data_IF_771218631262
#
_entry.id   IF_771218631262
#
_cell.length_a   1.000
_cell.length_b   1.000
_cell.length_c   1.000
_cell.angle_alpha   90.00
_cell.angle_beta   90.00
_cell.angle_gamma   90.00
#
_symmetry.space_group_name_H-M   'P 1'
#
loop_
_entity.id
_entity.type
_entity.pdbx_description
1 polymer ?
#
# COMPACT_ATOMS: atom_id res chain seq x y z
N UNK A 1 -11.66 -3.29 -37.89
CA UNK A 1 -10.33 -3.40 -36.99
C UNK A 1 -10.33 -2.07 -36.01
N UNK A 2 -11.04 -1.84 -35.05
CA UNK A 2 -11.18 -1.04 -33.79
C UNK A 2 -9.76 -0.23 -33.21
N UNK A 3 -8.95 1.21 -33.18
CA UNK A 3 -7.63 0.95 -32.34
C UNK A 3 -8.37 0.82 -30.90
N UNK A 4 -8.08 0.26 -30.22
CA UNK A 4 -7.76 0.00 -29.04
C UNK A 4 -6.78 1.48 -27.92
N UNK A 5 -7.48 2.28 -27.55
CA UNK A 5 -6.53 3.32 -26.61
C UNK A 5 -6.19 2.84 -24.62
N UNK A 6 -4.96 2.75 -24.40
CA UNK A 6 -4.90 2.20 -23.11
C UNK A 6 -4.79 3.74 -22.68
N UNK A 7 -5.74 3.99 -21.31
CA UNK A 7 -5.31 5.10 -20.40
C UNK A 7 -3.93 4.71 -19.59
N UNK A 8 -3.11 5.91 -20.32
CA UNK A 8 -1.81 5.98 -19.32
C UNK A 8 -2.03 6.50 -18.18
N UNK A 9 -1.20 6.48 -16.94
CA UNK A 9 -1.77 7.18 -15.21
C UNK A 9 -0.14 7.53 -15.41
N UNK A 10 -0.06 9.04 -15.34
CA UNK A 10 0.58 9.85 -14.91
C UNK A 10 1.72 9.66 -13.58
N UNK A 11 2.84 9.49 -13.35
CA UNK A 11 3.49 8.95 -11.71
C UNK A 11 3.00 10.17 -10.94
N UNK A 12 2.37 11.17 -10.92
CA UNK A 12 1.76 12.52 -10.25
C UNK A 12 0.14 11.49 -9.58
N UNK A 13 -0.53 10.98 -10.53
CA UNK A 13 -1.31 10.33 -9.56
C UNK A 13 -1.31 9.24 -8.92
N UNK A 14 -0.04 8.73 -8.25
CA UNK A 14 0.38 8.05 -6.74
C UNK A 14 0.07 9.38 -5.30
N UNK A 15 0.63 10.19 -6.13
CA UNK A 15 0.24 11.42 -4.87
C UNK A 15 -1.00 11.69 -4.79
N UNK A 16 -1.66 12.06 -5.63
CA UNK A 16 -3.28 12.53 -5.91
C UNK A 16 -4.24 11.29 -4.94
N UNK A 17 -3.74 10.23 -5.65
CA UNK A 17 -4.51 8.49 -5.12
C UNK A 17 -4.21 8.85 -3.64
N UNK A 18 -2.91 8.80 -2.90
CA UNK A 18 -2.66 9.16 -1.27
C UNK A 18 -3.39 9.98 -0.59
N UNK A 19 -3.84 11.41 -1.38
CA UNK A 19 -4.58 12.57 -0.63
C UNK A 19 -5.94 11.93 -0.50
N UNK A 20 -6.76 10.46 -0.71
CA UNK A 20 -7.52 10.18 -0.28
C UNK A 20 -7.45 10.05 1.25
N UNK A 21 -6.70 9.58 2.07
CA UNK A 21 -6.58 9.72 3.40
C UNK A 21 -6.28 11.02 4.32
N UNK A 22 -7.17 10.90 4.82
CA UNK A 22 -7.09 12.66 5.40
C UNK A 22 -6.79 12.13 6.88
N UNK A 23 -6.61 10.47 7.42
CA UNK A 23 -5.73 10.13 8.68
C UNK A 23 -4.99 9.10 7.83
N UNK A 24 -3.81 9.33 8.48
CA UNK A 24 -2.14 8.12 8.42
C UNK A 24 -2.78 6.67 8.92
N UNK A 25 -3.66 6.64 9.73
CA UNK A 25 -4.14 5.20 10.18
C UNK A 25 -5.06 4.59 9.39
N UNK A 26 -5.89 5.75 8.66
CA UNK A 26 -6.57 4.73 6.97
C UNK A 26 -6.24 4.13 6.01
N UNK A 27 -4.59 4.45 5.74
CA UNK A 27 -3.86 4.08 5.12
C UNK A 27 -3.19 2.70 5.55
N UNK A 28 -2.67 2.89 6.80
CA UNK A 28 -2.50 1.18 7.56
C UNK A 28 -3.78 0.62 7.12
N UNK A 29 -5.04 0.67 7.66
CA UNK A 29 -6.30 -0.07 7.73
C UNK A 29 -6.10 -0.37 6.57
N UNK A 30 -6.11 0.22 5.03
CA UNK A 30 -6.48 -0.48 4.07
C UNK A 30 -4.95 -1.91 3.69
N UNK A 31 -4.00 -1.62 4.56
CA UNK A 31 -2.61 -2.65 4.15
C UNK A 31 -3.20 -3.94 5.41
N UNK A 32 -3.52 -3.86 6.27
CA UNK A 32 -4.57 -4.78 7.35
C UNK A 32 -5.66 -5.39 6.34
N UNK A 33 -6.97 -4.67 6.03
CA UNK A 33 -7.87 -5.20 5.23
C UNK A 33 -7.29 -5.55 3.68
N UNK A 34 -6.23 -5.58 2.96
CA UNK A 34 -5.49 -6.20 1.95
C UNK A 34 -5.27 -7.79 2.72
N UNK A 35 -4.71 -7.30 3.88
CA UNK A 35 -4.40 -9.54 4.42
C UNK A 35 -5.32 -9.85 4.85
N UNK A 36 -6.50 -9.63 5.41
CA UNK A 36 -7.79 -10.22 5.45
C UNK A 36 -8.29 -10.78 4.70
N UNK A 37 -8.66 -9.81 3.50
CA UNK A 37 -9.35 -10.30 2.52
C UNK A 37 -9.41 -11.66 2.48
N UNK A 38 -10.45 -12.17 1.59
CA UNK A 38 -10.90 -13.82 1.28
C UNK A 38 -9.98 -14.18 0.17
N UNK A 39 -9.22 -13.72 -0.40
CA UNK A 39 -8.18 -14.23 -1.84
C UNK A 39 -7.15 -14.26 -1.07
N UNK A 40 -6.20 -13.96 0.37
CA UNK A 40 -5.15 -13.70 0.96
C UNK A 40 -5.49 -14.79 2.42
N UNK A 41 -6.53 -14.46 3.08
CA UNK A 41 -6.80 -14.96 4.45
C UNK A 41 -5.64 -15.30 4.82
N UNK A 42 -5.09 -14.20 5.61
CA UNK A 42 -3.44 -13.88 6.30
C UNK A 42 -4.17 -14.46 7.73
N UNK A 43 -3.73 -15.44 8.67
CA UNK A 43 -4.25 -15.49 9.83
C UNK A 43 -3.45 -14.57 10.67
N UNK A 44 -2.39 -14.03 10.85
CA UNK A 44 -1.51 -13.18 11.19
C UNK A 44 -1.01 -12.00 10.04
N UNK A 45 -0.66 -10.67 10.39
CA UNK A 45 -0.04 -9.54 9.97
C UNK A 45 1.07 -9.18 10.88
N UNK A 46 2.17 -8.80 10.61
CA UNK A 46 3.04 -8.29 11.62
C UNK A 46 3.38 -6.81 11.06
N UNK A 47 2.67 -5.63 11.77
CA UNK A 47 3.43 -4.30 11.80
C UNK A 47 4.47 -3.85 12.43
N UNK A 48 5.50 -3.64 12.21
CA UNK A 48 6.88 -3.23 13.16
C UNK A 48 7.70 -2.05 11.75
N UNK A 49 8.66 -1.45 12.58
CA UNK A 49 9.50 -0.22 11.72
C UNK A 49 11.29 -0.67 12.12
N UNK A 50 11.57 -0.65 10.86
CA UNK A 50 12.83 -1.36 10.56
C UNK A 50 13.71 -0.35 9.45
N UNK A 51 14.89 -0.66 9.77
CA UNK A 51 16.03 0.20 8.60
C UNK A 51 16.01 -0.73 7.70
N UNK A 52 16.56 0.16 6.86
CA UNK A 52 17.19 -0.09 5.76
C UNK A 52 18.71 1.02 5.58
N UNK A 53 19.52 0.63 6.04
CA UNK A 53 21.24 1.20 5.78
C UNK A 53 21.31 2.49 6.68
N UNK A 54 20.91 2.41 7.59
CA UNK A 54 21.27 3.58 8.88
C UNK A 54 20.25 4.65 9.74
N UNK A 55 18.90 4.07 9.15
CA UNK A 55 17.71 4.61 9.41
C UNK A 55 17.15 3.27 10.34
N UNK A 56 16.96 2.88 11.35
CA UNK A 56 16.86 1.59 12.31
C UNK A 56 16.30 0.35 12.03
N UNK A 57 16.36 -0.91 12.24
CA UNK A 57 15.87 -2.06 11.85
C UNK A 57 16.16 -2.95 13.48
N UNK A 58 15.34 -3.56 13.92
CA UNK A 58 16.03 -4.61 15.45
C UNK A 58 15.47 -5.99 14.34
N UNK A 59 16.24 -6.95 13.71
CA UNK A 59 16.07 -8.21 13.38
C UNK A 59 16.00 -8.93 14.85
N UNK A 60 15.53 -9.71 15.52
CA UNK A 60 15.30 -10.37 16.36
C UNK A 60 14.60 -12.26 15.70
#
# INVERSE_FOLDING_TARGET
MHPIFFMQISPKFLHANSTSHTWPFSAIAELIDNAYDPDVHARQIWIDWTCIRGHPLVYG
#
